data_IF_562176823386
#
_entry.id   IF_562176823386
#
_cell.length_a   1.000
_cell.length_b   1.000
_cell.length_c   1.000
_cell.angle_alpha   90.00
_cell.angle_beta   90.00
_cell.angle_gamma   90.00
#
_symmetry.space_group_name_H-M   'P 1'
#
loop_
_entity.id
_entity.type
_entity.pdbx_description
1 polymer ?
#
# COMPACT_ATOMS: atom_id res chain seq x y z
N UNK A 1 5.57 21.04 10.67
CA UNK A 1 5.91 21.16 9.28
C UNK A 1 6.99 20.22 8.98
N UNK A 2 7.39 20.24 8.12
CA UNK A 2 8.45 19.65 7.36
C UNK A 2 8.91 20.00 6.13
N UNK A 3 10.33 19.74 5.95
CA UNK A 3 11.06 20.14 4.38
C UNK A 3 10.88 19.26 3.36
N UNK A 4 10.05 19.41 2.06
CA UNK A 4 10.59 18.55 0.65
C UNK A 4 12.06 19.00 0.74
N UNK A 5 12.46 17.55 0.05
CA UNK A 5 14.07 17.39 -0.29
C UNK A 5 13.87 17.83 -1.77
N UNK A 6 15.42 18.43 -1.97
CA UNK A 6 15.63 18.86 -3.44
C UNK A 6 15.44 17.60 -4.33
N UNK A 7 14.89 18.11 -5.78
CA UNK A 7 14.39 17.12 -6.69
C UNK A 7 13.55 16.06 -6.20
N UNK A 8 12.44 15.89 -4.91
CA UNK A 8 11.54 15.39 -5.00
C UNK A 8 10.45 16.25 -5.45
N UNK A 9 9.60 15.32 -5.97
CA UNK A 9 7.92 16.25 -6.42
C UNK A 9 7.01 14.46 -6.58
N UNK A 10 6.30 14.48 -5.29
CA UNK A 10 5.21 13.42 -5.36
C UNK A 10 3.47 13.95 -4.62
N UNK A 11 3.02 13.48 -5.25
CA UNK A 11 1.57 13.63 -5.36
C UNK A 11 0.57 12.94 -5.36
N UNK A 12 -0.74 12.84 -4.75
CA UNK A 12 -1.42 12.01 -5.57
C UNK A 12 -2.22 12.03 -6.75
N UNK A 13 -1.95 13.21 -7.51
CA UNK A 13 -2.58 13.40 -8.76
C UNK A 13 -0.82 13.20 -9.88
N UNK A 14 -0.12 12.44 -9.70
CA UNK A 14 1.17 12.61 -9.96
C UNK A 14 1.33 11.05 -10.99
N UNK A 15 0.51 10.15 -10.29
CA UNK A 15 0.47 8.58 -10.86
C UNK A 15 -0.04 9.03 -12.50
N UNK A 16 1.37 7.95 -13.49
CA UNK A 16 1.64 7.68 -14.70
C UNK A 16 0.80 6.38 -15.13
N UNK A 17 -0.11 6.09 -16.19
CA UNK A 17 0.38 5.21 -16.93
C UNK A 17 1.76 4.64 -16.87
N UNK A 18 1.58 2.95 -16.77
CA UNK A 18 3.17 2.31 -16.83
C UNK A 18 3.86 2.95 -15.41
N UNK A 19 3.19 3.54 -14.60
CA UNK A 19 3.92 2.77 -12.96
C UNK A 19 3.57 1.60 -12.78
N UNK A 20 4.46 1.24 -11.92
CA UNK A 20 4.18 0.13 -10.96
C UNK A 20 3.67 0.46 -9.50
N UNK A 21 2.73 -0.41 -9.23
CA UNK A 21 2.36 0.23 -7.83
C UNK A 21 2.97 -0.88 -6.71
N UNK A 22 3.25 -0.19 -5.83
CA UNK A 22 4.08 -1.08 -4.67
C UNK A 22 3.55 -0.65 -2.75
N UNK A 23 3.21 -2.18 -2.34
CA UNK A 23 2.94 -1.41 -0.91
C UNK A 23 4.24 -1.85 -0.34
N UNK A 24 4.52 -1.29 1.11
CA UNK A 24 5.92 -1.30 1.56
C UNK A 24 5.72 -2.66 2.78
N UNK A 25 4.82 -3.30 2.67
CA UNK A 25 4.53 -4.58 3.42
C UNK A 25 2.71 -5.02 3.32
N UNK A 26 2.85 -6.10 4.07
CA UNK A 26 1.27 -6.65 4.35
C UNK A 26 0.62 -5.70 5.10
N UNK A 27 -1.01 -6.12 4.39
CA UNK A 27 -2.18 -5.16 4.58
C UNK A 27 -2.98 -5.52 5.90
N UNK A 28 -3.79 -4.67 6.10
CA UNK A 28 -4.92 -5.00 7.07
C UNK A 28 -4.71 -4.92 8.18
N UNK A 29 -3.19 -5.41 9.11
CA UNK A 29 -2.80 -5.62 10.35
C UNK A 29 -3.85 -4.40 11.34
N UNK A 30 -4.05 -3.61 11.04
CA UNK A 30 -4.41 -2.33 12.31
C UNK A 30 -5.60 -2.29 12.25
N UNK A 31 -6.42 -2.58 10.82
CA UNK A 31 -7.79 -2.61 11.28
C UNK A 31 -8.13 -3.97 11.52
N UNK A 32 -7.41 -4.84 11.45
CA UNK A 32 -7.72 -6.09 11.99
C UNK A 32 -7.87 -6.65 13.38
N UNK A 33 -6.42 -6.05 13.53
CA UNK A 33 -6.15 -5.55 15.70
C UNK A 33 -7.15 -5.10 16.25
N UNK A 34 -7.12 -3.61 15.67
CA UNK A 34 -8.81 -2.60 16.00
C UNK A 34 -10.22 -3.60 16.46
N UNK A 35 -10.10 -4.11 15.33
CA UNK A 35 -11.93 -5.20 14.80
C UNK A 35 -11.39 -6.21 16.43
N UNK A 36 -10.80 -6.96 16.45
CA UNK A 36 -10.99 -8.12 17.54
C UNK A 36 -10.77 -7.56 19.04
N UNK A 37 -10.27 -6.17 19.00
CA UNK A 37 -10.23 -5.37 20.27
C UNK A 37 -10.89 -4.60 20.68
N UNK A 38 -12.26 -4.57 19.86
CA UNK A 38 -13.21 -3.64 20.28
C UNK A 38 -14.62 -4.62 20.27
N UNK A 39 -14.10 -5.66 19.49
CA UNK A 39 -15.76 -6.75 19.34
C UNK A 39 -15.51 -7.77 20.01
N UNK A 40 -16.14 -8.75 20.81
CA UNK A 40 -16.03 -9.73 20.70
C UNK A 40 -16.75 -10.58 20.02
N UNK A 41 -15.89 -11.51 18.95
CA UNK A 41 -15.96 -12.10 18.05
C UNK A 41 -15.79 -13.49 18.56
N UNK A 42 -15.65 -14.36 19.59
CA UNK A 42 -14.76 -14.89 19.93
C UNK A 42 -13.78 -15.82 19.04
N UNK A 43 -13.17 -14.95 17.95
CA UNK A 43 -11.46 -15.03 17.66
C UNK A 43 -10.95 -15.16 18.20
N UNK A 44 -9.87 -16.22 18.60
CA UNK A 44 -8.72 -16.08 18.95
C UNK A 44 -7.52 -16.35 18.21
N UNK A 45 -7.18 -14.92 17.77
CA UNK A 45 -6.24 -14.87 16.92
C UNK A 45 -5.30 -13.49 17.05
N UNK A 46 -3.76 -14.21 16.99
CA UNK A 46 -2.47 -13.14 17.23
C UNK A 46 -2.24 -11.81 15.92
N UNK A 47 -2.91 -11.57 15.77
CA UNK A 47 -2.85 -10.30 15.27
C UNK A 47 -2.28 -8.74 15.91
N UNK A 48 -1.26 -8.70 15.59
CA UNK A 48 -0.24 -7.28 15.89
C UNK A 48 -0.52 -5.82 14.86
N UNK A 49 -0.75 -4.83 15.56
CA UNK A 49 -0.80 -3.48 14.58
C UNK A 49 0.60 -3.14 13.71
N UNK A 50 0.30 -2.74 12.53
CA UNK A 50 1.55 -2.57 11.62
C UNK A 50 1.84 -1.14 11.82
N UNK A 51 1.42 -0.21 12.92
CA UNK A 51 2.38 0.78 13.39
C UNK A 51 3.50 1.02 13.30
N UNK A 52 4.28 1.73 12.69
CA UNK A 52 5.76 2.08 12.76
C UNK A 52 6.02 3.28 12.34
N UNK A 53 7.13 4.02 12.47
CA UNK A 53 7.76 4.94 11.85
C UNK A 53 8.14 5.35 10.63
N UNK A 54 7.62 5.79 9.58
CA UNK A 54 7.72 5.51 8.03
C UNK A 54 8.70 6.14 7.29
N UNK A 55 9.17 7.76 7.85
CA UNK A 55 10.39 8.33 7.64
C UNK A 55 11.70 7.79 7.17
N UNK A 56 12.21 6.85 7.47
CA UNK A 56 13.44 5.61 7.54
C UNK A 56 13.32 5.10 6.04
N UNK A 57 12.03 4.51 5.77
CA UNK A 57 11.34 3.80 4.55
C UNK A 57 11.36 4.38 3.88
N UNK A 58 10.86 5.94 3.46
CA UNK A 58 10.63 6.94 2.43
C UNK A 58 12.11 7.52 2.69
N UNK A 59 12.92 7.81 3.30
CA UNK A 59 14.00 7.92 2.96
C UNK A 59 15.38 7.06 2.36
N UNK A 60 15.15 5.80 2.72
CA UNK A 60 15.76 5.20 1.56
C UNK A 60 15.08 4.83 0.60
N UNK A 61 14.13 4.77 0.18
CA UNK A 61 13.43 5.06 -1.10
C UNK A 61 13.73 6.44 -2.22
N UNK A 62 13.86 6.85 -1.57
CA UNK A 62 13.98 8.48 -1.71
C UNK A 62 15.77 8.51 -2.19
N UNK A 63 16.76 8.34 -1.48
CA UNK A 63 18.17 8.21 -1.68
C UNK A 63 18.25 7.04 -2.64
N UNK A 64 17.58 5.82 -2.71
CA UNK A 64 17.69 4.93 -4.23
C UNK A 64 17.24 5.54 -5.37
N UNK A 65 16.18 6.05 -5.47
CA UNK A 65 15.80 6.97 -6.74
C UNK A 65 14.62 8.30 -6.87
N UNK A 66 14.69 9.04 -7.42
CA UNK A 66 14.09 10.23 -6.90
C UNK A 66 12.90 10.46 -8.00
N UNK A 67 13.11 9.27 -8.94
CA UNK A 67 11.70 8.76 -9.79
C UNK A 67 10.52 8.02 -9.50
N UNK A 68 9.73 8.89 -8.57
CA UNK A 68 8.65 8.88 -7.75
C UNK A 68 7.48 9.37 -7.87
N UNK A 69 6.50 8.66 -8.29
CA UNK A 69 5.44 9.74 -8.15
C UNK A 69 4.40 10.00 -7.29
N UNK A 70 4.14 8.82 -6.27
CA UNK A 70 3.31 9.08 -5.33
C UNK A 70 4.23 8.33 -4.47
N UNK A 71 3.43 8.65 -3.19
CA UNK A 71 3.86 7.84 -1.90
C UNK A 71 2.76 8.23 -1.07
N UNK A 72 1.92 7.40 -0.83
CA UNK A 72 0.73 7.79 -0.03
C UNK A 72 0.46 6.67 1.25
N UNK A 73 0.54 7.13 2.79
CA UNK A 73 -0.27 6.00 3.88
C UNK A 73 -1.19 5.35 3.36
N UNK A 74 -1.55 4.18 3.75
CA UNK A 74 -2.96 3.50 3.24
C UNK A 74 -3.47 3.37 4.62
N UNK A 75 -3.68 3.85 5.55
CA UNK A 75 -4.64 4.89 7.01
C UNK A 75 -6.01 4.33 6.96
N UNK A 76 -6.76 5.37 6.67
CA UNK A 76 -8.08 5.04 6.69
C UNK A 76 -8.72 4.47 5.29
N UNK A 77 -9.84 3.39 5.23
CA UNK A 77 -9.63 3.08 4.22
C UNK A 77 -9.04 2.13 3.61
N UNK A 78 -8.02 1.63 4.31
CA UNK A 78 -7.33 1.11 3.66
C UNK A 78 -6.54 1.37 2.15
N UNK A 79 -5.51 0.23 1.61
CA UNK A 79 -5.07 0.08 0.25
C UNK A 79 -6.24 0.50 -0.87
N UNK A 80 -7.42 -0.01 -1.04
CA UNK A 80 -8.33 0.18 -2.10
C UNK A 80 -8.48 1.33 -1.81
N UNK A 81 -9.21 1.96 -1.13
CA UNK A 81 -9.62 3.68 -0.88
C UNK A 81 -8.29 4.06 -1.35
N UNK A 82 -7.43 4.56 -1.28
CA UNK A 82 -5.78 4.90 -1.38
C UNK A 82 -6.05 5.37 -2.63
N UNK A 83 -5.88 3.59 -3.08
CA UNK A 83 -5.89 3.52 -4.82
C UNK A 83 -6.83 4.21 -5.66
N UNK A 84 -8.39 4.01 -4.99
CA UNK A 84 -9.55 4.67 -5.73
C UNK A 84 -9.10 6.50 -5.86
N UNK A 85 -8.67 7.06 -4.82
CA UNK A 85 -8.41 7.97 -4.81
C UNK A 85 -7.74 8.73 -5.64
N UNK A 86 -6.25 7.67 -5.43
CA UNK A 86 -4.93 8.44 -6.52
C UNK A 86 -5.61 8.53 -8.31
N UNK A 87 -6.69 6.97 -8.23
CA UNK A 87 -7.31 7.09 -9.47
C UNK A 87 -7.59 8.12 -10.50
N UNK A 88 -9.01 7.88 -9.65
CA UNK A 88 -9.43 10.26 -9.55
C UNK A 88 -8.47 11.18 -9.72
N UNK A 89 -7.65 11.03 -8.68
CA UNK A 89 -6.96 12.80 -8.73
C UNK A 89 -6.19 13.12 -9.69
N UNK A 90 -5.41 11.48 -10.15
CA UNK A 90 -4.56 11.35 -11.62
C UNK A 90 -5.42 10.97 -12.76
N UNK A 91 -6.33 10.98 -12.75
CA UNK A 91 -7.39 10.67 -14.11
C UNK A 91 -7.19 9.39 -14.59
N UNK A 92 -6.43 8.01 -13.87
CA UNK A 92 -5.81 6.76 -14.34
C UNK A 92 -6.58 5.79 -14.35
N UNK A 93 -6.79 4.93 -14.65
CA UNK A 93 -6.99 3.00 -14.27
C UNK A 93 -5.80 2.98 -13.49
N UNK A 94 -5.90 1.78 -12.64
CA UNK A 94 -5.39 1.26 -11.59
C UNK A 94 -5.96 -0.48 -11.91
N UNK A 95 -4.98 -1.13 -12.15
CA UNK A 95 -4.92 -3.01 -12.25
C UNK A 95 -4.05 -3.55 -11.17
N UNK A 96 -5.05 -4.41 -10.47
CA UNK A 96 -4.03 -4.85 -9.54
C UNK A 96 -4.36 -6.08 -9.61
N UNK A 97 -2.62 -7.18 -9.14
CA UNK A 97 -3.38 -8.78 -9.15
C UNK A 97 -3.48 -8.93 -7.66
N UNK A 98 -4.93 -9.99 -6.92
CA UNK A 98 -5.13 -10.38 -5.93
C UNK A 98 -3.81 -11.12 -5.14
N UNK A 99 -3.34 -12.14 -6.32
CA UNK A 99 -1.92 -13.01 -5.64
C UNK A 99 -1.19 -12.39 -5.35
N UNK A 100 -0.83 -11.17 -5.75
CA UNK A 100 0.32 -10.33 -5.34
C UNK A 100 0.22 -9.44 -4.22
N UNK A 101 -0.94 -9.45 -3.71
CA UNK A 101 -1.09 -8.67 -2.42
C UNK A 101 -0.64 -9.17 -1.56
N UNK A 102 0.15 -8.59 -0.54
CA UNK A 102 0.35 -9.07 0.56
C UNK A 102 -0.39 -9.27 1.60
N UNK A 103 -1.14 -10.31 2.15
CA UNK A 103 -1.79 -10.40 3.62
C UNK A 103 -1.39 -11.33 4.46
N UNK A 104 -1.18 -11.68 5.49
CA UNK A 104 -0.75 -12.15 6.48
C UNK A 104 -1.42 -13.63 6.89
N UNK A 105 -1.45 -14.65 6.78
CA UNK A 105 -2.69 -15.66 7.27
C UNK A 105 -3.38 -15.48 8.39
N UNK A 106 -3.21 -14.67 9.08
CA UNK A 106 -3.54 -14.78 10.40
C UNK A 106 -4.45 -13.35 10.31
N UNK A 107 -4.65 -12.17 9.40
CA UNK A 107 -5.43 -11.34 8.86
C UNK A 107 -6.55 -12.22 7.70
N UNK A 108 -5.89 -12.80 6.87
CA UNK A 108 -6.90 -13.53 6.03
C UNK A 108 -7.79 -14.57 6.92
N UNK A 109 -7.73 -15.35 7.74
CA UNK A 109 -8.46 -16.12 8.51
C UNK A 109 -9.22 -15.48 8.88
N UNK A 110 -8.91 -14.21 9.73
CA UNK A 110 -9.86 -13.23 10.72
C UNK A 110 -10.88 -12.59 9.07
N UNK A 111 -10.67 -12.13 8.45
CA UNK A 111 -11.45 -11.45 7.56
C UNK A 111 -12.35 -12.35 6.43
N UNK A 112 -11.87 -13.73 6.38
CA UNK A 112 -12.38 -14.70 6.26
C UNK A 112 -13.65 -15.27 6.33
N UNK A 113 -13.89 -15.08 7.96
CA UNK A 113 -14.58 -15.53 9.08
C UNK A 113 -15.42 -14.63 8.75
N UNK A 114 -15.06 -12.95 8.81
CA UNK A 114 -16.28 -11.54 8.95
C UNK A 114 -16.69 -11.21 8.10
N UNK A 115 -16.33 -12.13 6.30
CA UNK A 115 -16.89 -11.44 5.07
C UNK A 115 -16.04 -10.10 5.17
N UNK A 116 -14.69 -9.74 5.70
CA UNK A 116 -14.41 -8.67 5.32
C UNK A 116 -12.77 -8.90 3.95
N UNK A 117 -12.54 -7.58 3.34
CA UNK A 117 -11.92 -7.42 2.71
C UNK A 117 -10.68 -6.90 2.80
N UNK A 118 -9.46 -7.38 3.11
CA UNK A 118 -8.27 -6.78 3.69
C UNK A 118 -7.45 -5.29 2.84
N UNK A 119 -8.14 -5.36 1.61
CA UNK A 119 -7.49 -4.02 0.87
C UNK A 119 -8.35 -3.01 1.46
N UNK A 120 -9.41 -2.87 2.61
CA UNK A 120 -10.35 -1.87 3.27
C UNK A 120 -9.77 -1.72 4.40
N UNK A 121 -9.43 -2.87 4.81
CA UNK A 121 -8.83 -2.54 6.41
C UNK A 121 -7.76 -1.52 6.59
N UNK A 122 -7.84 -0.59 7.54
CA UNK A 122 -6.51 0.24 7.60
C UNK A 122 -4.89 0.12 8.15
N UNK A 123 -4.27 0.20 7.67
CA UNK A 123 -2.99 0.21 7.58
C UNK A 123 -2.40 1.47 8.08
N UNK A 124 -1.36 1.52 9.58
CA UNK A 124 -0.81 3.01 10.06
C UNK A 124 0.48 2.62 9.81
N UNK A 125 1.35 1.43 8.96
CA UNK A 125 2.33 1.15 9.01
C UNK A 125 3.05 0.87 7.65
N UNK A 126 2.10 1.15 6.65
CA UNK A 126 1.96 0.60 5.30
C UNK A 126 2.08 2.22 4.41
N UNK A 127 2.85 2.05 2.97
CA UNK A 127 3.05 2.99 2.20
C UNK A 127 2.08 2.01 1.18
N UNK A 128 1.68 2.93 -0.18
CA UNK A 128 1.67 2.91 -1.41
C UNK A 128 2.31 3.84 -2.21
N UNK A 129 3.06 3.42 -3.01
CA UNK A 129 3.83 4.10 -3.41
C UNK A 129 3.65 3.63 -5.36
N UNK A 130 4.50 4.73 -5.89
CA UNK A 130 4.03 4.28 -7.34
C UNK A 130 4.92 5.14 -8.07
N UNK A 131 5.86 4.61 -9.19
CA UNK A 131 6.96 4.72 -9.83
C UNK A 131 6.80 4.23 -10.82
N UNK A 132 7.91 4.86 -11.87
CA UNK A 132 8.13 3.36 -13.46
C UNK A 132 8.49 2.25 -12.74
N UNK A 133 7.83 1.69 -13.75
CA UNK A 133 8.41 -0.36 -14.02
C UNK A 133 9.79 -0.21 -13.86
N UNK A 134 10.58 0.68 -14.43
CA UNK A 134 11.98 0.43 -14.69
C UNK A 134 12.63 0.44 -12.75
N UNK A 135 11.97 1.37 -12.04
CA UNK A 135 12.80 1.72 -10.85
C UNK A 135 11.73 0.53 -9.62
N UNK A 136 10.85 0.29 -10.42
CA UNK A 136 9.73 -0.54 -9.53
C UNK A 136 10.52 -2.03 -8.47
N UNK A 137 11.47 -2.86 -9.06
CA UNK A 137 12.29 -3.85 -8.77
C UNK A 137 13.38 -3.09 -8.03
N UNK A 138 14.05 -2.22 -7.83
CA UNK A 138 15.42 -1.72 -7.04
C UNK A 138 14.30 -1.25 -5.48
N UNK A 139 13.21 -0.26 -5.55
CA UNK A 139 12.52 0.24 -4.89
C UNK A 139 12.18 -1.16 -4.14
N UNK A 140 11.35 -2.37 -4.28
CA UNK A 140 10.97 -3.30 -3.50
C UNK A 140 12.24 -3.99 -2.85
N UNK A 141 13.34 -4.25 -3.85
CA UNK A 141 15.07 -4.55 -2.97
C UNK A 141 14.59 -3.47 -2.09
N UNK A 142 15.33 -2.07 -1.99
CA UNK A 142 15.08 -0.99 -0.51
C UNK A 142 14.44 -1.43 0.53
N UNK A 143 13.10 -1.98 0.08
CA UNK A 143 12.51 -1.81 1.00
C UNK A 143 12.80 -2.90 1.94
N UNK A 144 12.30 -4.17 0.83
CA UNK A 144 12.58 -5.54 1.98
C UNK A 144 14.04 -5.38 2.87
N UNK A 145 15.29 -4.44 2.83
CA UNK A 145 16.48 -4.28 3.57
C UNK A 145 15.43 -3.15 4.98
N UNK A 146 14.50 -2.47 4.93
CA UNK A 146 13.84 -1.83 5.72
C UNK A 146 13.60 -2.81 6.96
N UNK A 147 13.28 -2.76 8.06
CA UNK A 147 12.94 -3.09 9.27
C UNK A 147 11.03 -3.20 9.04
N UNK A 148 10.30 -2.83 8.71
CA UNK A 148 8.90 -3.04 8.81
C UNK A 148 8.36 -2.86 7.56
N UNK A 149 9.40 -3.25 6.67
CA UNK A 149 8.84 -3.50 5.02
C UNK A 149 9.57 -5.10 4.09
N UNK A 150 9.86 -5.77 5.23
CA UNK A 150 10.20 -7.43 4.79
C UNK A 150 9.48 -7.81 3.49
N UNK A 151 8.11 -7.99 3.99
CA UNK A 151 7.01 -7.98 3.02
C UNK A 151 6.35 -7.27 1.70
N UNK A 152 7.31 -6.33 1.28
CA UNK A 152 7.15 -5.35 -0.03
C UNK A 152 7.07 -6.06 -1.04
N UNK A 153 5.97 -5.74 -1.92
CA UNK A 153 5.64 -6.35 -3.42
C UNK A 153 5.28 -5.24 -3.92
N UNK A 154 5.12 -5.62 -5.36
CA UNK A 154 4.47 -4.63 -6.46
C UNK A 154 3.12 -6.18 -6.28
N UNK A 155 1.96 -4.57 -6.29
CA UNK A 155 0.73 -5.34 -6.87
C UNK A 155 -0.13 -5.45 -7.72
N UNK A 156 0.41 -4.17 -8.95
CA UNK A 156 -0.15 -3.77 -9.89
C UNK A 156 0.70 -2.95 -10.80
N UNK A 157 -0.23 -2.36 -11.11
CA UNK A 157 -0.52 -1.17 -12.55
C UNK A 157 -1.17 -0.17 -12.77
N UNK A 158 -0.30 1.11 -12.87
CA UNK A 158 -1.19 2.44 -13.54
C UNK A 158 -1.41 2.28 -14.97
N UNK A 159 -2.73 2.16 -15.29
CA UNK A 159 -2.83 2.00 -16.92
C UNK A 159 -3.64 3.24 -17.62
N UNK A 160 -4.14 3.42 -18.57
CA UNK A 160 -5.34 4.67 -19.44
C UNK A 160 -6.37 3.77 -19.22
N UNK A 161 -6.55 2.47 -19.18
CA UNK A 161 -8.04 2.04 -19.17
C UNK A 161 -8.33 2.18 -18.25
N UNK A 162 -10.27 2.28 -18.21
CA UNK A 162 -10.81 2.98 -17.65
C UNK A 162 -10.36 4.10 -16.27
N UNK A 163 -10.28 5.10 -16.48
CA UNK A 163 -9.54 6.14 -16.20
C UNK A 163 -10.46 6.18 -14.44
N UNK A 164 -10.20 6.92 -13.36
CA UNK A 164 -10.87 6.88 -12.40
C UNK A 164 -11.59 5.50 -11.09
N UNK A 165 -11.23 4.16 -12.08
CA UNK A 165 -10.99 2.82 -11.51
C UNK A 165 -10.00 1.93 -11.42
N UNK A 166 -10.29 1.07 -10.05
CA UNK A 166 -9.27 0.08 -10.19
C UNK A 166 -10.02 -0.84 -10.52
N UNK A 167 -9.58 -1.72 -11.06
CA UNK A 167 -9.99 -3.09 -10.93
C UNK A 167 -9.00 -4.49 -10.60
N UNK A 168 -9.44 -5.14 -10.00
CA UNK A 168 -8.87 -6.21 -9.34
C UNK A 168 -9.01 -7.88 -10.34
N UNK A 169 -7.53 -7.98 -10.51
CA UNK A 169 -8.32 -9.62 -10.89
C UNK A 169 -7.44 -10.44 -10.32
N UNK A 170 -8.51 -11.75 -10.13
CA UNK A 170 -8.72 -12.92 -9.13
C UNK A 170 -7.85 -14.15 -9.93
#
# INVERSE_FOLDING_TARGET
MGEIQEGVTVGGELAKPGDAIIVTGDIGRHGCTILLEREDFGIDANVTSDCAPLWPTVESVLNATKDVHVIRAATRGGVGTVLYEIAGQSKVGIRLNAADVPVAPEVKGVCGMLGLEPLYLACEGRLVIMAPKSEAEKIVEVLRQCPYSKDAAIIGEVTEEQPGHVVMTT
#
